data_IF_687068408930
#
_entry.id   IF_687068408930
#
_cell.length_a   1.000
_cell.length_b   1.000
_cell.length_c   1.000
_cell.angle_alpha   90.00
_cell.angle_beta   90.00
_cell.angle_gamma   90.00
#
_symmetry.space_group_name_H-M   'P 1'
#
loop_
_entity.id
_entity.type
_entity.pdbx_description
1 polymer ?
#
# COMPACT_ATOMS: atom_id res chain seq x y z
N UNK A 1 -19.00 -1.60 -4.16
CA UNK A 1 -17.67 -1.37 -3.66
C UNK A 1 -16.47 -1.83 -3.89
N UNK A 2 -15.33 -2.03 -4.01
CA UNK A 2 -14.25 -2.69 -4.83
C UNK A 2 -13.17 -2.69 -3.85
N UNK A 3 -12.79 -4.01 -3.08
CA UNK A 3 -11.97 -4.13 -2.26
C UNK A 3 -10.17 -4.45 -2.71
N UNK A 4 -9.37 -3.57 -2.99
CA UNK A 4 -8.11 -4.18 -3.38
C UNK A 4 -7.12 -4.24 -1.86
N UNK A 5 -6.43 -5.39 -1.91
CA UNK A 5 -5.10 -5.29 -0.97
C UNK A 5 -4.13 -4.82 -1.46
N UNK A 6 -3.37 -4.54 -1.10
CA UNK A 6 -1.91 -3.82 -0.65
C UNK A 6 -1.12 -4.82 0.28
N UNK A 7 0.02 -5.25 -0.03
CA UNK A 7 0.88 -6.19 0.80
C UNK A 7 1.87 -4.91 1.09
N UNK A 8 2.18 -5.06 2.49
CA UNK A 8 3.58 -4.14 2.84
C UNK A 8 4.60 -4.76 3.43
N UNK A 9 5.94 -4.85 3.19
CA UNK A 9 6.90 -5.59 3.10
C UNK A 9 7.28 -4.43 3.72
N UNK A 10 8.75 -4.89 4.62
CA UNK A 10 9.94 -4.08 5.47
C UNK A 10 11.33 -4.52 5.01
N UNK A 11 12.22 -3.55 4.69
CA UNK A 11 13.76 -3.57 4.20
C UNK A 11 14.55 -2.18 4.71
N UNK A 12 15.27 -2.84 5.54
CA UNK A 12 16.43 -1.81 6.28
C UNK A 12 15.78 -0.16 6.30
N UNK A 13 15.29 -0.10 7.37
CA UNK A 13 15.04 0.80 7.39
C UNK A 13 13.62 2.08 6.59
N UNK A 14 13.02 0.99 5.63
CA UNK A 14 12.14 1.59 4.71
C UNK A 14 10.92 0.26 4.49
N UNK A 15 9.60 1.06 4.39
CA UNK A 15 8.63 -0.10 3.72
C UNK A 15 8.00 0.22 2.95
N UNK A 16 7.37 -0.89 2.14
CA UNK A 16 7.24 -0.81 0.58
C UNK A 16 5.92 -1.23 0.68
N UNK A 17 4.89 -1.33 -0.25
CA UNK A 17 3.44 -1.61 -0.53
C UNK A 17 3.29 -1.60 -1.90
N UNK A 18 2.66 -3.12 -2.15
CA UNK A 18 2.46 -2.90 -3.61
C UNK A 18 0.90 -3.73 -3.93
N UNK A 19 0.57 -3.97 -4.61
CA UNK A 19 -1.00 -4.06 -5.04
C UNK A 19 -0.23 -5.66 -5.76
N UNK A 20 -0.42 -6.86 -5.46
CA UNK A 20 -0.13 -8.25 -6.09
C UNK A 20 -0.54 -8.64 -7.28
N UNK A 21 -1.71 -7.76 -7.75
CA UNK A 21 -2.48 -7.82 -8.96
C UNK A 21 -2.29 -6.79 -10.12
N UNK A 22 -1.63 -5.62 -9.38
CA UNK A 22 -1.07 -4.42 -10.23
C UNK A 22 0.13 -3.97 -9.85
N UNK A 23 1.23 -4.26 -10.58
CA UNK A 23 2.57 -3.65 -10.37
C UNK A 23 2.72 -2.47 -10.76
N UNK A 24 1.56 -1.49 -11.31
CA UNK A 24 1.45 -0.05 -11.47
C UNK A 24 1.33 0.41 -10.00
N UNK A 25 1.04 -0.49 -8.91
CA UNK A 25 0.29 0.24 -7.64
C UNK A 25 1.38 -0.02 -6.64
N UNK A 26 2.60 1.05 -6.22
CA UNK A 26 3.41 0.65 -5.63
C UNK A 26 4.09 1.97 -4.95
N UNK A 27 4.60 1.73 -3.77
CA UNK A 27 5.16 2.75 -3.34
C UNK A 27 5.90 2.47 -2.31
N UNK A 28 6.92 3.19 -1.48
CA UNK A 28 7.72 3.04 -0.50
C UNK A 28 8.01 4.27 0.48
N UNK A 29 8.27 3.84 1.78
CA UNK A 29 8.05 5.23 2.38
C UNK A 29 8.68 4.89 3.96
N UNK A 30 9.27 5.93 5.56
CA UNK A 30 9.52 5.67 6.08
C UNK A 30 8.40 4.68 7.41
N UNK A 31 7.36 5.08 7.39
CA UNK A 31 6.05 5.35 8.34
C UNK A 31 4.88 4.31 7.90
N UNK A 32 4.17 3.77 8.41
CA UNK A 32 2.96 3.82 7.95
C UNK A 32 1.78 4.93 7.75
N UNK A 33 2.21 5.34 7.89
CA UNK A 33 1.39 6.74 7.55
C UNK A 33 1.67 7.21 6.45
N UNK A 34 2.64 7.59 6.04
CA UNK A 34 3.31 7.89 4.85
C UNK A 34 2.89 6.87 3.79
N UNK A 35 3.10 5.49 3.87
CA UNK A 35 2.87 4.47 3.41
C UNK A 35 1.21 4.17 2.61
N UNK A 36 0.83 4.47 3.78
CA UNK A 36 -1.05 4.75 3.45
C UNK A 36 -1.50 5.68 3.03
N UNK A 37 -1.11 7.05 3.09
CA UNK A 37 -1.26 7.96 2.26
C UNK A 37 -0.87 7.86 0.85
N UNK A 38 0.64 7.59 0.40
CA UNK A 38 1.09 7.50 -0.36
C UNK A 38 0.26 6.18 -1.54
N UNK A 39 -0.20 5.26 -0.75
CA UNK A 39 -0.63 4.01 -1.43
C UNK A 39 -1.99 4.47 -2.33
N UNK A 40 -2.67 4.75 -1.37
CA UNK A 40 -3.91 6.02 -1.84
C UNK A 40 -3.96 6.49 -2.65
N UNK A 41 -3.19 7.56 -3.18
CA UNK A 41 -2.90 8.45 -4.17
C UNK A 41 -2.71 7.76 -4.99
N UNK A 42 -1.26 6.64 -5.41
CA UNK A 42 -1.35 5.74 -6.40
C UNK A 42 -2.49 5.30 -6.96
N UNK A 43 -3.84 4.56 -6.18
CA UNK A 43 -4.69 3.71 -6.38
C UNK A 43 -5.40 4.47 -7.13
N UNK A 44 -5.64 5.65 -6.50
CA UNK A 44 -6.57 7.00 -7.24
C UNK A 44 -6.13 7.22 -8.39
N UNK A 45 -4.86 6.84 -8.86
CA UNK A 45 -4.13 7.45 -10.09
C UNK A 45 -4.54 6.39 -11.10
N UNK A 46 -3.97 5.17 -10.47
CA UNK A 46 -3.81 4.17 -11.32
C UNK A 46 -4.87 3.48 -11.89
N UNK A 47 -5.95 3.70 -10.48
CA UNK A 47 -7.46 3.08 -10.73
C UNK A 47 -8.81 3.57 -10.58
N UNK A 48 -8.58 4.80 -10.56
CA UNK A 48 -9.77 6.12 -10.27
C UNK A 48 -10.24 5.97 -9.28
N UNK A 49 -11.06 7.08 -9.24
CA UNK A 49 -11.84 7.48 -7.82
C UNK A 49 -13.09 6.64 -7.67
N UNK A 50 -12.93 5.71 -8.59
CA UNK A 50 -14.66 5.71 -8.01
C UNK A 50 -14.75 3.54 -7.17
N UNK A 51 -15.16 4.60 -6.16
CA UNK A 51 -15.86 3.76 -5.27
C UNK A 51 -14.92 2.17 -5.03
N UNK A 52 -13.64 2.60 -4.88
CA UNK A 52 -12.55 1.60 -4.52
C UNK A 52 -12.49 1.55 -2.65
N UNK A 53 -11.87 0.90 -2.49
CA UNK A 53 -11.50 0.72 -0.64
C UNK A 53 -10.06 -0.20 -0.97
N UNK A 54 -9.19 0.66 -0.14
CA UNK A 54 -7.48 0.06 -0.42
C UNK A 54 -7.30 -0.69 0.82
N UNK A 55 -7.07 -1.99 1.44
CA UNK A 55 -6.72 -2.06 2.56
C UNK A 55 -5.49 -3.25 2.97
N UNK A 56 -4.80 -2.79 3.72
CA UNK A 56 -3.27 -3.01 3.81
C UNK A 56 -2.88 -4.19 4.65
N UNK A 57 -2.51 -5.61 3.68
CA UNK A 57 -1.97 -6.16 5.03
C UNK A 57 -0.48 -6.02 5.44
N UNK A 58 -0.37 -6.46 6.62
CA UNK A 58 0.90 -6.01 7.10
C UNK A 58 1.21 -7.15 7.24
N UNK A 59 1.83 -8.20 6.55
CA UNK A 59 3.03 -9.49 8.06
C UNK A 59 3.37 -9.12 8.68
N UNK A 60 3.17 -9.96 9.99
CA UNK A 60 3.72 -10.15 11.29
C UNK A 60 5.34 -9.76 11.42
N UNK A 61 5.94 -9.94 10.38
CA UNK A 61 7.15 -9.70 10.92
C UNK A 61 7.52 -7.90 10.65
N UNK A 62 6.92 -7.45 10.04
CA UNK A 62 6.59 -5.99 10.01
C UNK A 62 6.77 -5.14 11.09
N UNK A 63 7.90 -4.35 11.62
CA UNK A 63 7.18 -3.48 12.66
C UNK A 63 6.66 -2.33 12.67
N UNK A 64 5.56 -2.05 13.59
CA UNK A 64 4.78 -1.30 13.78
C UNK A 64 5.14 -0.67 14.50
N UNK A 65 5.84 0.28 14.67
CA UNK A 65 6.03 0.95 15.96
C UNK A 65 5.32 2.20 15.80
#
# INVERSE_FOLDING_TARGET
MKVHHVIVEQSEGWLAAHAPEDDSVHTQGKTLDEITANIRDVAHLVWGDKDIHVELVIPSNVKVA
#
